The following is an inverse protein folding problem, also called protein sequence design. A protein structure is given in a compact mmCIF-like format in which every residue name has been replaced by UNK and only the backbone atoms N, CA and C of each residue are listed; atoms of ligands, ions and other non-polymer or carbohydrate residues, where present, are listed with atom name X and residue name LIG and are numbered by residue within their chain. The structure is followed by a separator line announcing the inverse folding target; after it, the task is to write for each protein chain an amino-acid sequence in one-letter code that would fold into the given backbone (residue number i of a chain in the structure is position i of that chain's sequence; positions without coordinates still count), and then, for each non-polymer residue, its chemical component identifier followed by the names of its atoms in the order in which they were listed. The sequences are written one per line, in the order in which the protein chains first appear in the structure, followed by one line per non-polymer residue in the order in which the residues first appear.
data_IF_019723014964
#
_entry.id   IF_019723014964
#
_cell.length_a   1.000
_cell.length_b   1.000
_cell.length_c   1.000
_cell.angle_alpha   90.00
_cell.angle_beta   90.00
_cell.angle_gamma   90.00
#
_symmetry.space_group_name_H-M   'P 1'
#
loop_
_entity.id
_entity.type
_entity.pdbx_description
1 polymer ?
#
# COMPACT_ATOMS: atom_id res chain seq x y z
N UNK A 1 37.44 -5.59 -24.20
CA UNK A 1 36.28 -5.78 -23.20
C UNK A 1 37.60 -5.46 -21.89
N UNK A 2 37.95 -3.84 -21.71
CA UNK A 2 38.86 -3.52 -20.96
C UNK A 2 38.33 -2.51 -20.52
N UNK A 3 37.26 -1.41 -21.35
CA UNK A 3 36.91 -0.09 -20.47
C UNK A 3 36.01 0.12 -19.74
N UNK A 4 35.06 -0.95 -19.55
CA UNK A 4 33.88 -0.74 -18.55
C UNK A 4 34.88 -1.35 -17.05
N UNK A 5 35.85 -1.57 -16.99
CA UNK A 5 36.02 -2.48 -15.52
C UNK A 5 37.30 -1.69 -14.93
N UNK A 6 37.75 -0.31 -15.40
CA UNK A 6 38.32 1.09 -15.34
C UNK A 6 37.01 2.01 -14.81
N UNK A 7 35.90 2.09 -16.03
CA UNK A 7 35.08 2.77 -15.45
C UNK A 7 33.88 2.71 -14.25
N UNK A 8 34.56 1.39 -14.16
CA UNK A 8 33.47 0.43 -13.12
C UNK A 8 34.59 1.28 -11.68
N UNK A 9 35.42 1.31 -11.31
CA UNK A 9 36.71 1.58 -10.31
C UNK A 9 36.90 3.08 -10.12
N UNK A 10 36.95 3.91 -10.81
CA UNK A 10 37.13 5.38 -10.94
C UNK A 10 35.67 5.74 -10.57
N UNK A 11 34.52 5.61 -10.90
CA UNK A 11 33.17 5.92 -10.59
C UNK A 11 32.58 4.66 -9.61
N UNK A 12 33.23 3.27 -8.65
CA UNK A 12 32.58 3.15 -7.54
C UNK A 12 31.48 3.59 -6.28
N UNK A 13 32.38 5.21 -5.92
CA UNK A 13 31.56 5.49 -5.03
C UNK A 13 30.23 5.99 -5.59
N UNK A 14 30.18 6.84 -6.80
CA UNK A 14 29.17 7.56 -7.39
C UNK A 14 28.07 6.62 -7.83
N UNK A 15 27.94 5.15 -8.25
CA UNK A 15 27.69 4.18 -8.44
C UNK A 15 27.07 3.32 -7.04
N UNK A 16 27.38 3.30 -6.27
CA UNK A 16 27.44 3.01 -4.79
C UNK A 16 26.30 4.00 -4.18
N UNK A 17 26.72 5.21 -4.07
CA UNK A 17 25.83 6.23 -3.71
C UNK A 17 24.34 6.54 -4.82
N UNK A 18 24.44 6.18 -6.51
CA UNK A 18 23.14 6.27 -7.01
C UNK A 18 22.59 4.86 -6.45
N UNK A 19 22.94 3.50 -6.40
CA UNK A 19 22.13 2.40 -6.02
C UNK A 19 21.33 2.60 -4.54
N UNK A 20 22.46 2.97 -3.85
CA UNK A 20 21.90 3.47 -2.32
C UNK A 20 20.42 4.70 -2.20
N UNK A 21 20.45 5.56 -2.88
CA UNK A 21 19.32 6.47 -3.47
C UNK A 21 18.57 5.51 -4.29
N UNK A 22 18.97 4.91 -4.88
CA UNK A 22 17.69 4.35 -5.83
C UNK A 22 16.80 3.09 -4.46
N UNK A 23 17.70 2.14 -3.99
CA UNK A 23 17.34 1.38 -2.67
C UNK A 23 16.59 2.56 -2.21
N UNK A 24 16.92 3.46 -1.80
CA UNK A 24 16.12 4.20 -0.49
C UNK A 24 14.45 4.79 -0.98
N UNK A 25 14.56 5.34 -2.31
CA UNK A 25 13.53 5.92 -2.93
C UNK A 25 12.59 4.89 -2.79
N UNK A 26 13.43 3.20 -3.64
CA UNK A 26 11.88 2.26 -3.25
C UNK A 26 11.49 2.15 -1.82
N UNK A 27 12.47 1.92 -1.28
CA UNK A 27 12.19 1.34 0.67
C UNK A 27 11.20 2.23 1.05
N UNK A 28 10.91 3.86 0.82
CA UNK A 28 10.30 4.84 1.63
C UNK A 28 9.00 4.43 1.69
N UNK A 29 8.68 4.08 -0.10
CA UNK A 29 7.00 3.96 -0.32
C UNK A 29 6.75 3.05 0.43
N UNK A 30 7.72 1.73 0.53
CA UNK A 30 7.24 0.77 1.09
C UNK A 30 7.13 0.88 2.61
N UNK A 31 8.02 0.93 3.48
CA UNK A 31 7.67 1.26 4.77
C UNK A 31 6.74 2.29 5.01
N UNK A 32 6.38 3.46 4.62
CA UNK A 32 5.30 3.95 4.91
C UNK A 32 4.24 3.70 4.53
N UNK A 33 4.21 3.12 3.61
CA UNK A 33 2.89 2.61 3.19
C UNK A 33 2.06 1.37 4.13
N UNK A 34 3.07 0.64 4.89
CA UNK A 34 2.86 -0.27 5.76
C UNK A 34 2.70 -0.03 7.12
N UNK A 35 2.82 1.26 7.66
CA UNK A 35 2.68 1.53 8.81
C UNK A 35 0.93 1.23 9.18
N UNK A 36 0.58 0.46 9.86
CA UNK A 36 -1.27 0.01 10.50
C UNK A 36 -1.20 1.44 10.95
N UNK A 37 -1.94 2.08 10.26
CA UNK A 37 -2.97 3.44 11.40
C UNK A 37 -3.56 2.37 12.30
N UNK A 38 -2.93 2.93 13.63
CA UNK A 38 -3.05 2.14 15.26
C UNK A 38 -4.41 3.23 15.55
N UNK A 39 -5.20 3.87 14.45
CA UNK A 39 -6.20 4.69 15.10
C UNK A 39 -7.27 4.14 14.33
N UNK A 40 -7.45 3.18 13.74
CA UNK A 40 -8.72 2.68 12.92
C UNK A 40 -9.56 2.32 13.84
N UNK A 41 -10.60 2.81 14.03
CA UNK A 41 -11.84 2.89 14.89
C UNK A 41 -12.34 1.14 14.92
N UNK A 42 -12.89 0.72 16.39
CA UNK A 42 -12.94 -0.63 16.04
C UNK A 42 -14.23 -0.86 15.87
N UNK A 43 -15.38 -0.14 15.98
CA UNK A 43 -16.70 0.14 15.44
C UNK A 43 -16.93 0.27 13.73
N UNK A 44 -16.42 0.88 13.46
CA UNK A 44 -15.60 1.16 11.89
C UNK A 44 -15.12 -0.65 11.43
N UNK A 45 -14.27 -1.42 11.85
CA UNK A 45 -13.63 -2.65 11.32
C UNK A 45 -14.97 -3.75 11.89
N UNK A 46 -15.48 -3.48 13.18
CA UNK A 46 -16.92 -4.93 13.16
C UNK A 46 -17.49 -4.39 12.07
N UNK A 47 -18.18 -3.12 11.38
CA UNK A 47 -19.17 -2.85 10.58
C UNK A 47 -18.50 -3.54 9.68
N UNK A 48 -17.48 -3.20 9.41
CA UNK A 48 -16.79 -3.38 7.95
C UNK A 48 -16.50 -5.36 7.64
N UNK A 49 -16.43 -5.45 9.11
CA UNK A 49 -16.39 -7.06 8.59
C UNK A 49 -17.55 -8.01 8.62
N UNK A 50 -18.34 -7.62 9.33
CA UNK A 50 -20.11 -7.69 9.28
C UNK A 50 -20.75 -7.41 7.57
N UNK A 51 -20.58 -6.27 7.20
CA UNK A 51 -20.88 -6.30 5.98
C UNK A 51 -20.38 -6.97 4.71
N UNK A 52 -18.99 -7.55 4.89
CA UNK A 52 -18.12 -8.14 4.49
C UNK A 52 -17.93 -9.50 4.87
N UNK A 53 -19.09 -10.19 5.52
CA UNK A 53 -18.54 -11.32 6.16
C UNK A 53 -18.91 -12.31 5.01
N UNK A 54 -19.24 -12.54 4.08
CA UNK A 54 -19.20 -13.65 2.48
C UNK A 54 -17.73 -13.79 2.45
N UNK A 55 -17.08 -12.54 2.77
CA UNK A 55 -15.56 -12.26 1.96
C UNK A 55 -14.96 -13.15 3.34
N UNK A 56 -13.53 -13.84 2.97
CA UNK A 56 -12.71 -14.56 4.23
C UNK A 56 -11.61 -13.19 4.50
N UNK A 57 -11.12 -13.17 5.47
CA UNK A 57 -10.46 -12.26 5.96
C UNK A 57 -9.33 -11.49 4.99
N UNK A 58 -8.36 -12.57 4.08
CA UNK A 58 -7.43 -12.31 3.36
C UNK A 58 -7.92 -11.72 2.03
N UNK A 59 -8.87 -11.63 2.23
CA UNK A 59 -9.96 -10.99 0.63
C UNK A 59 -10.26 -9.61 1.19
N UNK A 60 -11.10 -9.55 2.71
CA UNK A 60 -11.46 -8.09 3.33
C UNK A 60 -10.30 -7.62 3.34
N UNK A 61 -9.00 -8.43 3.67
CA UNK A 61 -7.74 -7.06 3.98
C UNK A 61 -7.13 -6.72 2.24
N UNK A 62 -6.95 -7.31 1.01
CA UNK A 62 -7.06 -7.31 0.15
C UNK A 62 -7.45 -6.19 -0.81
N UNK A 63 -9.00 -6.31 -0.21
CA UNK A 63 -10.35 -5.18 -0.06
C UNK A 63 -9.69 -3.82 -0.25
N UNK A 64 -9.58 -4.10 1.21
CA UNK A 64 -8.97 -2.54 1.92
C UNK A 64 -7.51 -1.83 1.35
N UNK A 65 -6.63 -2.49 0.72
CA UNK A 65 -5.24 -2.61 0.12
C UNK A 65 -5.51 -1.59 -1.22
N UNK A 66 -6.97 -2.48 -1.51
CA UNK A 66 -7.49 -1.99 -3.28
C UNK A 66 -7.51 -0.58 -3.07
N UNK A 67 -8.55 -0.21 -1.94
CA UNK A 67 -9.10 1.21 -1.96
C UNK A 67 -7.96 2.04 -1.67
N UNK A 68 -7.34 2.02 -0.81
CA UNK A 68 -6.20 2.35 -0.30
C UNK A 68 -5.37 2.93 -1.41
N UNK A 69 -5.19 2.24 -2.37
CA UNK A 69 -4.25 1.95 -3.35
C UNK A 69 -5.24 3.30 -4.65
N UNK A 70 -6.35 2.83 -4.92
CA UNK A 70 -7.35 3.72 -5.48
C UNK A 70 -7.50 5.28 -5.37
N UNK A 71 -7.82 5.30 -3.79
CA UNK A 71 -7.85 6.31 -3.43
C UNK A 71 -6.96 7.30 -3.22
N UNK A 72 -5.80 6.29 -3.00
CA UNK A 72 -4.78 7.15 -1.98
C UNK A 72 -4.87 7.52 -0.46
N UNK A 73 -5.33 7.04 -0.16
CA UNK A 73 -5.62 7.12 1.15
C UNK A 73 -5.63 6.41 2.11
N UNK A 74 -5.79 6.23 3.37
CA UNK A 74 -5.40 5.58 4.73
C UNK A 74 -6.62 4.50 5.00
N UNK A 75 -6.31 3.91 5.94
CA UNK A 75 -7.26 2.05 6.01
C UNK A 75 -8.56 2.58 6.50
N UNK A 76 -8.51 3.77 7.38
CA UNK A 76 -10.02 4.24 7.25
C UNK A 76 -10.83 4.50 6.60
N UNK A 77 -10.36 5.29 5.72
CA UNK A 77 -10.85 6.21 4.70
C UNK A 77 -11.19 4.87 3.31
N UNK A 78 -9.82 3.84 3.34
CA UNK A 78 -10.55 3.12 2.68
C UNK A 78 -11.83 2.28 2.75
N UNK A 79 -11.68 1.95 4.47
CA UNK A 79 -12.73 1.05 4.60
C UNK A 79 -14.06 1.68 4.56
N UNK A 80 -14.59 2.94 4.67
CA UNK A 80 -15.40 3.94 4.65
C UNK A 80 -16.04 4.11 2.83
N UNK A 81 -14.62 3.74 1.99
CA UNK A 81 -15.43 3.68 0.79
C UNK A 81 -15.89 2.53 0.06
N UNK A 82 -15.47 1.24 0.52
CA UNK A 82 -15.71 0.31 0.28
C UNK A 82 -17.44 -0.08 0.73
N UNK A 83 -17.68 0.46 2.23
CA UNK A 83 -18.79 0.50 2.88
C UNK A 83 -19.70 0.93 1.71
N UNK A 84 -19.43 2.41 1.30
CA UNK A 84 -20.48 3.16 0.45
C UNK A 84 -20.26 2.81 -1.50
N UNK A 85 -19.65 1.65 -1.67
CA UNK A 85 -19.56 1.18 -2.71
C UNK A 85 -20.43 0.08 -2.56
N UNK A 86 -20.54 -0.56 -1.66
CA UNK A 86 -21.23 -1.67 -1.27
C UNK A 86 -22.89 -0.79 -1.34
N UNK A 87 -23.03 -0.43 -0.38
CA UNK A 87 -24.11 0.32 -0.24
C UNK A 87 -25.10 0.49 -1.33
N UNK A 88 -24.20 1.50 -2.77
CA UNK A 88 -24.46 1.90 -3.94
C UNK A 88 -25.30 0.67 -4.57
N UNK A 89 -24.16 0.01 -4.53
CA UNK A 89 -25.13 -1.43 -5.23
C UNK A 89 -25.97 -1.98 -4.64
N UNK A 90 -26.25 -1.87 -3.15
CA UNK A 90 -27.54 -2.59 -2.32
C UNK A 90 -28.90 -1.61 -2.84
N UNK A 91 -28.49 -0.24 -3.31
CA UNK A 91 -29.40 0.61 -3.07
C UNK A 91 -30.00 0.48 -4.57
N UNK A 92 -29.11 0.43 -5.85
CA UNK A 92 -29.42 -0.13 -6.84
C UNK A 92 -29.95 -0.86 -7.57
N UNK A 93 -30.26 -1.99 -6.87
CA UNK A 93 -31.19 -3.39 -7.34
C UNK A 93 -32.75 -2.97 -7.13
#
# INVERSE_FOLDING_TARGET
MGQTFEYLRENAIVIALAIAAAVLVLAVPFRYRWIPDATVSEDLISRFRSDFSMLSHAQQQTLILFYMRKHACGREKAMLFALEDKRKTDEGE
#
